data_IF_038489460203
#
_entry.id   IF_038489460203
#
_cell.length_a   1.000
_cell.length_b   1.000
_cell.length_c   1.000
_cell.angle_alpha   90.00
_cell.angle_beta   90.00
_cell.angle_gamma   90.00
#
_symmetry.space_group_name_H-M   'P 1'
#
loop_
_entity.id
_entity.type
_entity.pdbx_description
1 polymer ?
#
# COMPACT_ATOMS: atom_id res chain seq x y z
N UNK A 1 9.93 10.64 5.69
CA UNK A 1 8.91 11.74 5.75
C UNK A 1 8.19 11.76 4.31
N UNK A 2 7.15 11.39 4.03
CA UNK A 2 6.07 11.33 2.95
C UNK A 2 6.23 12.71 2.01
N UNK A 3 7.32 12.55 1.27
CA UNK A 3 7.34 13.46 0.59
C UNK A 3 5.93 13.68 -0.58
N UNK A 4 5.09 14.96 -0.75
CA UNK A 4 4.57 14.92 -1.54
C UNK A 4 4.33 16.24 -2.14
N UNK A 5 3.84 16.70 -3.48
CA UNK A 5 3.45 17.89 -4.19
C UNK A 5 2.47 17.62 -4.56
N UNK A 6 1.26 18.38 -4.56
CA UNK A 6 0.12 18.80 -5.49
C UNK A 6 -0.14 19.84 -6.28
N UNK A 7 -0.28 20.02 -7.46
CA UNK A 7 -0.23 20.92 -8.60
C UNK A 7 -1.78 21.31 -8.92
N UNK A 8 -2.13 22.42 -9.45
CA UNK A 8 -3.49 22.52 -10.10
C UNK A 8 -3.33 23.75 -10.87
N UNK A 9 -3.46 23.39 -12.26
CA UNK A 9 -3.93 24.50 -14.03
C UNK A 9 -5.04 24.56 -13.62
N UNK A 10 -5.54 26.00 -13.24
CA UNK A 10 -6.81 26.26 -13.68
C UNK A 10 -6.71 27.77 -14.35
N UNK A 11 -6.71 27.67 -15.91
CA UNK A 11 -7.09 29.04 -17.07
C UNK A 11 -7.82 28.97 -17.72
N UNK A 12 -9.34 28.59 -17.52
CA UNK A 12 -10.45 28.70 -17.70
C UNK A 12 -10.37 27.61 -18.80
N UNK A 13 -9.62 27.35 -19.45
CA UNK A 13 -9.52 26.29 -20.55
C UNK A 13 -9.04 25.13 -19.64
N UNK A 14 -7.81 24.94 -18.97
CA UNK A 14 -7.10 23.81 -17.96
C UNK A 14 -7.83 23.35 -16.73
N UNK A 15 -8.36 22.41 -16.44
CA UNK A 15 -8.82 22.26 -15.18
C UNK A 15 -8.07 20.67 -14.96
N UNK A 16 -6.88 20.86 -14.41
CA UNK A 16 -5.74 19.82 -14.20
C UNK A 16 -5.32 19.34 -13.49
N UNK A 17 -4.83 18.48 -12.63
CA UNK A 17 -4.22 18.06 -11.49
C UNK A 17 -2.91 17.52 -11.77
N UNK A 18 -1.54 17.41 -10.48
CA UNK A 18 -0.65 16.83 -11.37
C UNK A 18 -0.34 16.79 -9.70
N UNK A 19 0.07 15.58 -9.30
CA UNK A 19 0.08 14.93 -8.03
C UNK A 19 1.43 13.94 -8.13
N UNK A 20 2.16 14.38 -6.96
CA UNK A 20 3.25 13.84 -7.08
C UNK A 20 3.61 13.27 -5.51
N UNK A 21 4.05 11.65 -5.74
CA UNK A 21 3.89 11.20 -3.98
C UNK A 21 5.30 10.28 -4.08
N UNK A 22 5.76 10.25 -2.94
CA UNK A 22 7.00 9.60 -2.34
C UNK A 22 6.99 8.91 -1.13
N UNK A 23 6.18 7.64 -1.36
CA UNK A 23 5.43 7.12 0.26
C UNK A 23 6.94 6.44 0.71
N UNK A 24 7.72 5.88 0.26
CA UNK A 24 8.73 4.95 0.44
C UNK A 24 10.24 6.44 1.00
N UNK A 25 10.88 6.41 1.67
CA UNK A 25 11.58 7.69 2.09
C UNK A 25 13.57 6.60 1.55
N UNK A 26 13.39 5.58 1.76
CA UNK A 26 14.81 5.08 0.93
C UNK A 26 13.87 4.22 -0.66
N UNK A 27 12.75 4.73 -0.93
CA UNK A 27 12.59 3.78 -2.15
C UNK A 27 13.37 4.82 -3.48
N UNK A 28 13.60 3.87 -4.19
CA UNK A 28 14.59 4.75 -5.77
C UNK A 28 13.40 5.21 -6.35
N UNK A 29 12.39 5.56 -6.52
CA UNK A 29 10.60 5.92 -7.12
C UNK A 29 9.64 6.57 -6.19
N UNK A 30 9.66 7.75 -7.32
CA UNK A 30 8.13 7.89 -6.91
C UNK A 30 7.32 8.08 -7.84
N UNK A 31 5.94 7.84 -7.53
CA UNK A 31 4.46 7.66 -8.11
C UNK A 31 4.47 9.31 -8.49
N UNK A 32 3.92 9.84 -10.19
CA UNK A 32 3.17 10.65 -10.58
C UNK A 32 1.84 10.70 -11.10
N UNK A 33 0.97 11.21 -10.67
CA UNK A 33 -0.77 11.25 -10.74
C UNK A 33 -0.86 12.28 -11.76
N UNK A 34 -1.45 12.62 -12.82
CA UNK A 34 -1.85 14.01 -13.66
C UNK A 34 -3.64 13.50 -14.42
N UNK A 35 -4.22 14.55 -14.15
CA UNK A 35 -5.21 13.94 -15.18
C UNK A 35 -6.08 15.65 -14.80
N UNK A 36 -7.30 15.71 -15.00
CA UNK A 36 -8.69 16.66 -14.95
C UNK A 36 -9.14 16.49 -13.49
N UNK A 37 -8.99 17.76 -12.84
CA UNK A 37 -9.54 18.18 -11.95
C UNK A 37 -10.77 17.04 -11.25
N UNK A 38 -10.93 16.37 -10.40
CA UNK A 38 -12.00 15.66 -9.71
C UNK A 38 -12.27 13.91 -10.38
N UNK A 39 -11.08 13.76 -11.15
CA UNK A 39 -11.00 12.31 -12.07
C UNK A 39 -9.95 11.76 -11.24
N UNK A 40 -9.88 10.52 -11.29
CA UNK A 40 -8.94 9.64 -11.51
C UNK A 40 -7.36 9.66 -11.97
N UNK A 41 -7.19 10.25 -13.14
CA UNK A 41 -6.29 10.58 -13.70
C UNK A 41 -5.13 9.40 -14.06
N UNK A 42 -4.22 9.68 -14.82
CA UNK A 42 -2.80 8.67 -15.30
C UNK A 42 -2.02 8.13 -14.40
N UNK A 43 -1.18 7.34 -14.22
CA UNK A 43 -0.22 7.76 -13.47
C UNK A 43 1.22 6.75 -14.41
N UNK A 44 2.40 7.28 -13.31
CA UNK A 44 3.32 6.97 -13.47
C UNK A 44 4.53 6.22 -12.71
N UNK A 45 5.35 5.39 -12.62
CA UNK A 45 6.76 5.58 -11.98
C UNK A 45 7.88 6.34 -12.63
N UNK A 46 8.36 7.11 -11.61
CA UNK A 46 9.45 7.86 -12.23
C UNK A 46 10.24 8.11 -10.94
N UNK A 47 12.22 7.85 -11.17
CA UNK A 47 13.12 7.97 -10.65
C UNK A 47 13.29 8.98 -9.72
N UNK A 48 13.26 9.11 -8.61
CA UNK A 48 13.74 10.27 -7.40
C UNK A 48 14.54 10.88 -7.73
N UNK A 49 15.48 11.02 -8.44
CA UNK A 49 16.26 11.67 -9.29
C UNK A 49 15.60 12.92 -10.19
N UNK A 50 14.28 12.53 -10.32
CA UNK A 50 13.82 13.31 -11.16
C UNK A 50 12.53 14.57 -10.64
N UNK A 51 12.55 14.27 -9.15
CA UNK A 51 11.88 14.65 -8.31
C UNK A 51 11.56 16.55 -8.52
N UNK A 52 12.63 17.17 -8.75
CA UNK A 52 13.10 18.42 -8.86
C UNK A 52 12.85 18.83 -10.22
N UNK A 53 13.22 18.53 -10.61
CA UNK A 53 12.71 18.22 -12.42
C UNK A 53 11.73 18.44 -12.82
N UNK A 54 10.93 17.08 -12.69
CA UNK A 54 9.29 17.45 -12.45
C UNK A 54 8.33 18.35 -12.20
N UNK A 55 8.87 18.60 -10.84
CA UNK A 55 7.94 20.04 -10.23
C UNK A 55 8.18 21.21 -10.65
N UNK A 56 9.36 21.60 -11.05
CA UNK A 56 10.01 22.93 -11.71
C UNK A 56 9.21 22.65 -13.27
N UNK A 57 9.40 21.87 -13.56
CA UNK A 57 8.90 21.69 -15.34
C UNK A 57 7.05 22.20 -15.18
N UNK A 58 6.58 21.81 -13.87
CA UNK A 58 5.19 22.06 -13.85
C UNK A 58 4.85 23.34 -13.72
N UNK A 59 5.73 23.77 -12.78
CA UNK A 59 5.14 24.88 -12.44
C UNK A 59 5.91 26.37 -13.30
N UNK A 60 6.21 26.13 -13.97
CA UNK A 60 6.78 26.63 -15.48
C UNK A 60 5.61 26.78 -16.11
N UNK A 61 4.91 25.55 -16.20
CA UNK A 61 3.72 25.37 -17.26
C UNK A 61 2.62 26.02 -16.88
N UNK A 62 2.62 26.69 -15.79
CA UNK A 62 1.55 27.61 -15.40
C UNK A 62 0.61 26.87 -14.49
N UNK A 63 1.39 25.69 -13.55
CA UNK A 63 0.90 24.91 -12.64
C UNK A 63 1.09 25.82 -10.93
N UNK A 64 0.06 25.71 -10.55
CA UNK A 64 0.32 26.17 -9.21
C UNK A 64 0.41 25.26 -7.85
N UNK A 65 1.05 25.66 -7.12
CA UNK A 65 1.67 24.72 -5.58
C UNK A 65 0.53 24.94 -4.84
N UNK A 66 -0.43 23.52 -4.59
CA UNK A 66 -1.55 23.86 -3.82
C UNK A 66 -1.20 22.68 -2.84
N UNK A 67 0.12 22.24 -2.73
CA UNK A 67 0.27 21.02 -1.57
C UNK A 67 -0.08 21.23 -0.02
N UNK A 68 -0.30 22.33 0.50
CA UNK A 68 -0.58 23.26 1.68
C UNK A 68 -1.77 22.77 1.96
N UNK A 69 -3.31 23.37 0.99
CA UNK A 69 -3.88 23.25 0.87
C UNK A 69 -4.68 21.36 0.78
N UNK A 70 -4.62 21.30 -0.18
CA UNK A 70 -4.37 19.54 -0.01
C UNK A 70 -3.56 18.90 1.25
N UNK A 71 -2.92 18.91 2.04
CA UNK A 71 -2.70 18.45 3.08
C UNK A 71 -3.40 18.92 4.23
N UNK A 72 -4.03 20.40 4.32
CA UNK A 72 -5.26 20.96 5.32
C UNK A 72 -6.13 20.31 4.59
N UNK A 73 -6.62 19.25 3.70
CA UNK A 73 -8.09 19.40 3.21
C UNK A 73 -9.31 20.06 2.93
N UNK A 74 -8.23 21.33 2.31
CA UNK A 74 -9.05 22.14 1.98
C UNK A 74 -9.87 22.18 0.23
N UNK A 75 -8.93 21.51 -0.49
CA UNK A 75 -9.02 20.60 -1.39
C UNK A 75 -9.08 19.57 -1.81
N UNK A 76 -10.21 18.83 -2.48
CA UNK A 76 -10.19 17.40 -2.67
C UNK A 76 -9.00 17.45 -3.76
N UNK A 77 -8.29 16.94 -3.66
CA UNK A 77 -7.07 16.43 -4.39
C UNK A 77 -7.86 15.10 -5.56
N UNK A 78 -7.18 14.33 -6.18
CA UNK A 78 -7.83 13.66 -7.61
C UNK A 78 -8.31 13.02 -6.69
N UNK A 79 -9.81 12.41 -7.26
CA UNK A 79 -10.41 11.11 -6.86
C UNK A 79 -9.82 10.20 -6.22
N UNK A 80 -9.92 9.65 -5.30
CA UNK A 80 -9.24 8.79 -4.31
C UNK A 80 -8.57 7.82 -5.15
N UNK A 81 -7.62 7.66 -5.39
CA UNK A 81 -7.13 6.48 -6.40
C UNK A 81 -7.82 5.18 -6.18
N UNK A 82 -8.88 4.70 -7.32
CA UNK A 82 -9.31 3.98 -7.41
C UNK A 82 -8.55 2.77 -8.63
N UNK A 83 -7.29 2.66 -8.82
CA UNK A 83 -6.94 2.10 -9.59
C UNK A 83 -7.25 2.45 -11.39
N UNK A 84 -7.12 1.49 -12.26
CA UNK A 84 -7.69 1.49 -13.39
C UNK A 84 -8.82 0.71 -13.14
N UNK A 85 -10.11 0.98 -13.24
CA UNK A 85 -11.33 0.15 -12.67
C UNK A 85 -11.67 0.32 -10.97
N UNK A 86 -11.45 1.12 -10.47
CA UNK A 86 -11.66 1.49 -9.06
C UNK A 86 -11.24 0.68 -7.88
N UNK A 87 -11.67 1.61 -6.86
CA UNK A 87 -10.74 0.75 -5.72
C UNK A 87 -11.14 -0.45 -5.31
N UNK A 88 -9.85 -1.21 -5.59
CA UNK A 88 -10.13 -2.54 -4.90
C UNK A 88 -10.60 -2.98 -3.35
N UNK A 89 -10.23 -2.71 -2.52
CA UNK A 89 -11.17 -2.07 -1.17
C UNK A 89 -11.34 -0.99 -0.51
N UNK A 90 -12.10 -0.85 0.73
CA UNK A 90 -12.13 0.18 1.13
C UNK A 90 -12.09 -0.09 2.66
N UNK A 91 -12.09 0.73 3.49
CA UNK A 91 -11.66 0.66 5.07
C UNK A 91 -12.87 0.89 5.66
N UNK A 92 -13.56 -0.05 6.45
CA UNK A 92 -15.03 0.25 6.99
C UNK A 92 -14.74 1.18 8.08
N UNK A 93 -16.07 1.26 8.85
CA UNK A 93 -16.53 1.99 10.23
C UNK A 93 -16.28 1.10 11.17
N UNK A 94 -15.76 -0.05 10.80
CA UNK A 94 -15.77 -0.88 11.82
C UNK A 94 -14.05 -1.23 11.75
N UNK A 95 -13.89 -0.82 13.58
CA UNK A 95 -12.08 -0.87 14.41
C UNK A 95 -12.61 -1.07 15.62
N UNK A 96 -10.77 -1.61 15.44
CA UNK A 96 -10.36 -1.94 17.01
C UNK A 96 -9.02 -1.56 17.37
N UNK A 97 -9.17 -1.68 19.00
CA UNK A 97 -7.83 -1.01 19.44
C UNK A 97 -6.57 -2.64 19.20
N UNK A 98 -5.25 -2.30 18.98
CA UNK A 98 -4.33 -3.94 18.70
C UNK A 98 -3.24 -3.27 19.65
N UNK A 99 -2.56 -3.19 20.39
CA UNK A 99 -1.34 -2.97 20.76
C UNK A 99 -1.29 -1.04 20.86
N UNK A 100 -2.06 -0.30 21.33
CA UNK A 100 -2.29 0.77 21.40
C UNK A 100 -2.81 1.46 19.78
N UNK A 101 -2.59 0.62 18.29
CA UNK A 101 -2.80 0.94 17.28
C UNK A 101 -4.26 0.89 17.07
N UNK A 102 -5.08 1.93 16.56
CA UNK A 102 -5.91 1.84 15.83
C UNK A 102 -6.55 1.33 14.89
N UNK A 103 -7.29 -0.03 14.39
CA UNK A 103 -7.21 -1.11 13.23
C UNK A 103 -8.74 -0.94 12.57
N UNK A 104 -8.85 -0.46 11.42
CA UNK A 104 -9.89 -0.95 10.54
C UNK A 104 -10.28 -1.78 10.06
N UNK A 105 -11.38 -2.35 9.80
CA UNK A 105 -11.73 -3.62 9.66
C UNK A 105 -11.70 -3.49 7.65
N UNK A 106 -11.41 -4.12 6.88
CA UNK A 106 -11.38 -3.51 5.06
C UNK A 106 -12.47 -4.28 4.50
N UNK A 107 -13.21 -4.07 3.43
CA UNK A 107 -14.06 -4.50 2.36
C UNK A 107 -13.49 -3.93 1.18
N UNK A 108 -13.52 -5.55 0.35
CA UNK A 108 -13.61 -5.69 -1.36
C UNK A 108 -14.66 -4.96 -1.95
N UNK A 109 -13.83 -3.44 -2.48
CA UNK A 109 -14.51 -3.12 -3.55
C UNK A 109 -15.25 -3.76 -5.08
N UNK A 110 -14.19 -4.97 -5.63
CA UNK A 110 -14.33 -5.14 -6.71
C UNK A 110 -13.92 -6.69 -6.22
N UNK A 111 -14.37 -7.39 -7.25
CA UNK A 111 -13.81 -9.08 -7.11
C UNK A 111 -12.38 -8.82 -7.86
N UNK A 112 -11.66 -9.82 -7.31
CA UNK A 112 -10.13 -10.31 -7.44
C UNK A 112 -9.92 -11.83 -7.10
N UNK A 113 -8.74 -12.52 -7.55
CA UNK A 113 -8.67 -13.84 -7.47
C UNK A 113 -7.12 -13.68 -6.95
N UNK A 114 -7.03 -13.98 -5.44
CA UNK A 114 -5.62 -13.81 -4.59
C UNK A 114 -4.59 -14.98 -5.29
N UNK A 115 -3.18 -14.82 -4.79
CA UNK A 115 -1.80 -15.90 -5.27
C UNK A 115 -2.29 -17.07 -5.06
N UNK A 116 -2.98 -17.58 -4.32
CA UNK A 116 -3.87 -19.13 -3.34
C UNK A 116 -4.70 -19.24 -4.40
N UNK A 117 -5.47 -18.35 -5.37
CA UNK A 117 -6.30 -19.11 -6.05
C UNK A 117 -7.67 -18.96 -5.90
N UNK A 118 -7.91 -18.33 -4.20
CA UNK A 118 -8.74 -17.69 -3.56
C UNK A 118 -9.71 -16.17 -4.46
N UNK A 119 -11.35 -16.49 -5.13
CA UNK A 119 -11.78 -15.45 -5.08
C UNK A 119 -12.38 -14.28 -4.27
N UNK A 120 -11.74 -13.22 -3.76
CA UNK A 120 -12.63 -12.60 -3.30
C UNK A 120 -13.80 -11.65 -3.41
N UNK A 121 -14.95 -11.66 -3.44
CA UNK A 121 -15.85 -10.93 -4.24
C UNK A 121 -16.06 -9.81 -3.68
N UNK A 122 -16.60 -8.90 -4.52
CA UNK A 122 -17.21 -7.69 -3.85
C UNK A 122 -18.04 -7.85 -2.91
N UNK A 123 -17.67 -6.77 -1.91
CA UNK A 123 -18.67 -7.14 -0.49
C UNK A 123 -18.02 -7.55 0.29
N UNK A 124 -17.34 -8.14 0.10
CA UNK A 124 -16.43 -9.60 0.77
C UNK A 124 -15.34 -8.87 2.13
N UNK A 125 -15.57 -9.15 3.08
CA UNK A 125 -14.53 -8.87 4.80
C UNK A 125 -13.43 -8.95 4.42
N UNK A 126 -12.43 -8.39 4.53
CA UNK A 126 -11.15 -9.03 4.94
C UNK A 126 -10.46 -8.71 6.19
N UNK A 127 -9.22 -8.58 6.32
CA UNK A 127 -8.60 -8.21 7.55
C UNK A 127 -8.53 -6.75 7.99
N UNK A 128 -7.55 -6.90 8.90
CA UNK A 128 -7.50 -5.41 9.48
C UNK A 128 -6.41 -4.59 9.04
N UNK A 129 -6.08 -3.59 9.17
CA UNK A 129 -5.54 -2.50 8.50
C UNK A 129 -4.99 -1.34 9.62
N UNK A 130 -3.78 -0.81 9.88
CA UNK A 130 -3.74 0.71 10.69
C UNK A 130 -4.03 1.87 9.67
N UNK A 131 -3.68 1.95 8.64
CA UNK A 131 -3.81 2.83 7.90
C UNK A 131 -4.10 2.49 6.26
N UNK A 132 -4.37 2.96 4.91
CA UNK A 132 -4.08 3.25 3.80
C UNK A 132 -3.16 2.64 2.86
N UNK A 133 -2.26 3.14 3.80
CA UNK A 133 -0.51 2.62 2.96
C UNK A 133 0.01 1.51 3.40
N UNK A 134 -0.76 0.53 4.65
CA UNK A 134 -0.42 -1.13 4.74
C UNK A 134 -1.04 -1.96 3.45
N UNK A 135 -1.92 -1.44 2.57
CA UNK A 135 -2.66 -2.94 1.87
C UNK A 135 -2.54 -1.62 0.62
N UNK A 136 -1.70 -1.81 -0.89
CA UNK A 136 -1.96 -1.31 -1.63
C UNK A 136 -2.90 -1.92 -2.51
N UNK A 137 -3.44 -0.71 -3.25
CA UNK A 137 -4.75 -0.60 -4.04
C UNK A 137 -4.51 -1.47 -5.33
N UNK A 138 -3.07 -1.41 -6.13
CA UNK A 138 -3.04 -2.16 -6.76
C UNK A 138 -2.39 -3.54 -6.77
N UNK A 139 -2.51 -4.28 -8.11
CA UNK A 139 -2.48 -5.89 -7.92
C UNK A 139 -3.21 -7.32 -7.13
N UNK A 140 -2.89 -7.74 -6.81
CA UNK A 140 -4.24 -8.83 -6.18
C UNK A 140 -3.79 -9.37 -5.14
N UNK A 141 -3.10 -8.19 -4.32
CA UNK A 141 -2.84 -8.65 -2.79
C UNK A 141 -3.84 -8.21 -1.71
N UNK A 142 -4.03 -8.77 -0.63
CA UNK A 142 -5.08 -8.73 0.20
C UNK A 142 -4.75 -9.12 1.64
N UNK A 143 -5.50 -8.65 2.83
CA UNK A 143 -5.50 -8.89 4.15
C UNK A 143 -6.99 -9.74 4.19
N UNK A 144 -6.59 -11.02 4.55
CA UNK A 144 -8.26 -11.71 4.53
C UNK A 144 -8.46 -12.13 6.20
N UNK A 145 -9.54 -12.25 6.50
CA UNK A 145 -10.11 -13.08 8.10
C UNK A 145 -9.36 -11.96 9.14
N UNK A 146 -8.98 -12.40 10.11
CA UNK A 146 -8.49 -11.68 10.97
C UNK A 146 -7.16 -11.14 10.94
N UNK A 147 -6.37 -11.33 9.89
CA UNK A 147 -5.07 -11.24 10.12
C UNK A 147 -4.89 -9.74 9.74
N UNK A 148 -3.91 -9.13 10.52
CA UNK A 148 -3.79 -7.67 11.29
C UNK A 148 -1.96 -7.01 10.61
N UNK A 149 -2.67 -5.97 9.95
CA UNK A 149 -1.50 -4.72 9.19
C UNK A 149 -1.43 -3.71 10.19
N UNK A 150 -0.34 -3.80 10.64
CA UNK A 150 0.24 -2.44 11.30
C UNK A 150 1.39 -1.37 11.07
N UNK A 151 1.55 -0.59 11.63
CA UNK A 151 2.80 -0.32 11.87
C UNK A 151 3.31 0.57 10.55
N UNK A 152 4.42 1.44 10.82
CA UNK A 152 5.22 2.42 9.72
C UNK A 152 6.17 1.35 8.63
N UNK A 153 5.96 0.21 8.78
CA UNK A 153 7.18 -0.35 7.84
C UNK A 153 5.87 -1.60 7.05
N UNK A 154 4.78 -1.53 8.13
CA UNK A 154 3.96 -2.26 7.56
C UNK A 154 3.32 -1.93 6.25
N UNK A 155 3.01 -3.32 4.95
CA UNK A 155 3.27 -2.95 3.90
C UNK A 155 2.85 -4.01 3.23
N UNK A 156 1.96 -4.37 2.00
CA UNK A 156 1.47 -5.61 2.01
C UNK A 156 1.02 -4.97 0.26
N UNK A 157 2.35 -5.67 -0.74
CA UNK A 157 1.55 -5.15 -2.04
C UNK A 157 1.76 -6.35 -3.43
N UNK A 158 1.77 -6.06 -4.49
CA UNK A 158 2.25 -7.00 -5.59
C UNK A 158 0.67 -8.14 -5.42
N UNK A 159 1.21 -8.79 -5.49
CA UNK A 159 -0.32 -10.58 -5.35
C UNK A 159 0.02 -10.70 -3.59
N UNK A 160 0.76 -10.25 -3.09
CA UNK A 160 0.59 -10.80 -1.48
C UNK A 160 -0.36 -11.20 -0.60
N UNK A 161 -0.13 -12.06 0.00
CA UNK A 161 -1.59 -12.68 0.34
C UNK A 161 -1.25 -12.25 1.94
N UNK A 162 -2.26 -12.08 3.05
CA UNK A 162 -1.61 -12.12 5.01
C UNK A 162 -3.03 -12.76 5.30
N UNK A 163 -3.28 -13.57 5.67
CA UNK A 163 -4.82 -14.46 6.08
C UNK A 163 -4.44 -15.03 7.28
N UNK A 164 -5.28 -16.08 7.96
CA UNK A 164 -5.70 -15.66 8.86
C UNK A 164 -5.65 -15.39 10.20
N UNK A 165 -4.72 -15.68 11.27
CA UNK A 165 -4.24 -14.91 12.27
C UNK A 165 -3.35 -14.06 12.04
N UNK A 166 -2.53 -14.18 10.88
CA UNK A 166 -1.19 -13.55 10.75
C UNK A 166 -1.30 -11.94 11.21
N UNK A 167 0.07 -11.76 12.03
CA UNK A 167 0.19 -10.36 12.37
C UNK A 167 1.68 -9.98 11.90
N UNK A 168 1.33 -8.72 10.71
CA UNK A 168 2.22 -7.87 10.09
C UNK A 168 2.96 -6.76 10.26
N UNK A 169 4.15 -6.34 11.02
CA UNK A 169 4.85 -5.18 11.10
C UNK A 169 5.50 -4.94 10.44
N UNK A 170 5.96 -5.98 9.16
CA UNK A 170 6.83 -5.79 8.04
C UNK A 170 6.25 -5.60 6.61
N UNK A 171 7.37 -6.36 5.37
CA UNK A 171 6.74 -5.89 4.54
C UNK A 171 6.59 -7.22 4.16
N UNK A 172 5.23 -7.62 3.17
CA UNK A 172 5.18 -8.96 2.26
C UNK A 172 4.49 -8.11 1.13
N UNK A 173 5.57 -8.76 0.08
CA UNK A 173 5.35 -8.41 -1.16
C UNK A 173 5.52 -9.49 -2.19
N UNK A 174 5.38 -9.14 -3.86
CA UNK A 174 5.55 -10.08 -4.43
C UNK A 174 3.74 -11.45 -4.18
N UNK A 175 4.65 -12.32 -4.84
CA UNK A 175 3.20 -13.72 -4.34
C UNK A 175 3.95 -14.27 -3.10
N UNK A 176 4.25 -13.32 -2.05
CA UNK A 176 4.44 -13.91 -0.78
C UNK A 176 3.22 -14.38 0.02
N UNK A 177 2.98 -15.71 0.86
CA UNK A 177 2.02 -15.69 1.70
C UNK A 177 2.47 -16.56 3.07
N UNK A 178 1.44 -14.83 3.87
CA UNK A 178 1.87 -15.65 5.32
C UNK A 178 0.82 -15.36 5.91
N UNK A 179 0.39 -16.77 6.55
CA UNK A 179 -0.75 -17.19 7.37
C UNK A 179 -0.35 -18.13 8.38
N UNK A 180 -1.87 -18.65 8.74
CA UNK A 180 -1.20 -19.29 10.26
C UNK A 180 -1.75 -18.10 11.88
N UNK A 181 -0.59 -18.39 11.89
CA UNK A 181 -0.30 -17.08 13.69
C UNK A 181 0.81 -16.71 13.32
N UNK A 182 1.25 -16.55 11.99
CA UNK A 182 2.83 -15.78 11.75
C UNK A 182 2.94 -14.62 11.92
N UNK A 183 3.66 -13.88 12.67
CA UNK A 183 4.52 -12.84 13.00
C UNK A 183 5.43 -12.41 12.03
N UNK A 184 5.18 -11.49 11.47
CA UNK A 184 6.50 -10.35 10.15
C UNK A 184 6.93 -9.29 11.54
N UNK A 185 8.07 -9.48 11.83
CA UNK A 185 8.69 -8.24 12.61
C UNK A 185 8.42 -6.83 11.97
N UNK A 186 8.32 -6.13 12.68
CA UNK A 186 9.18 -4.37 11.67
C UNK A 186 10.48 -4.67 10.96
N UNK A 187 10.37 -4.01 10.20
CA UNK A 187 11.62 -3.82 8.70
C UNK A 187 11.98 -5.38 8.52
N UNK A 188 11.11 -6.73 9.37
CA UNK A 188 11.39 -8.14 8.31
C UNK A 188 10.62 -7.68 6.96
N UNK A 189 10.95 -8.37 5.59
CA UNK A 189 10.63 -8.55 4.21
C UNK A 189 10.27 -10.20 4.21
N UNK A 190 9.13 -10.09 3.03
CA UNK A 190 8.55 -11.38 2.59
C UNK A 190 8.70 -10.86 1.49
N UNK A 191 8.96 -11.86 0.51
CA UNK A 191 8.78 -11.83 -0.82
C UNK A 191 9.16 -13.09 -1.58
N UNK A 192 9.09 -12.62 -2.98
CA UNK A 192 8.91 -13.95 -4.27
C UNK A 192 7.98 -15.05 -3.69
N UNK A 193 7.82 -16.47 -4.33
CA UNK A 193 7.29 -16.88 -3.53
C UNK A 193 6.97 -17.53 -2.39
N UNK A 194 7.49 -16.80 -1.29
CA UNK A 194 7.92 -17.70 -0.16
C UNK A 194 6.52 -17.72 0.65
N UNK A 195 6.83 -18.80 1.52
CA UNK A 195 5.45 -19.39 2.21
C UNK A 195 5.41 -18.92 3.85
N UNK A 196 4.84 -18.14 4.89
CA UNK A 196 5.08 -18.22 6.00
C UNK A 196 3.86 -18.78 6.72
N UNK A 197 4.18 -19.75 7.45
CA UNK A 197 2.76 -20.21 8.38
C UNK A 197 3.00 -20.61 9.79
N UNK A 198 2.16 -21.23 9.98
CA UNK A 198 1.79 -21.87 11.51
C UNK A 198 2.02 -20.62 12.73
N UNK A 199 3.37 -20.88 13.43
CA UNK A 199 3.33 -19.79 14.37
C UNK A 199 4.92 -19.44 14.23
N UNK A 200 5.26 -19.41 12.94
CA UNK A 200 6.45 -18.78 12.42
C UNK A 200 6.97 -17.30 12.75
N UNK A 201 7.48 -17.01 12.95
CA UNK A 201 8.39 -15.61 13.48
C UNK A 201 9.46 -14.86 12.49
N UNK A 202 9.22 -14.01 11.65
CA UNK A 202 10.11 -13.71 11.02
C UNK A 202 10.69 -12.13 10.81
N UNK A 203 11.91 -11.92 11.49
CA UNK A 203 13.02 -10.49 11.68
C UNK A 203 13.54 -10.43 10.68
N UNK A 204 13.60 -11.14 9.86
CA UNK A 204 15.14 -11.31 8.80
C UNK A 204 13.98 -11.08 7.24
N UNK A 205 14.71 -11.61 6.10
CA UNK A 205 14.32 -11.07 4.84
C UNK A 205 14.25 -12.70 4.21
N UNK A 206 12.94 -12.97 3.89
CA UNK A 206 12.70 -14.36 3.80
C UNK A 206 12.19 -14.16 2.28
N UNK A 207 13.02 -14.56 0.83
CA UNK A 207 12.45 -14.71 -0.01
C UNK A 207 12.71 -16.29 -0.91
N UNK A 208 12.10 -16.11 -2.28
CA UNK A 208 12.04 -17.08 -3.31
C UNK A 208 11.07 -17.86 -2.74
N UNK A 209 11.40 -18.88 -2.90
CA UNK A 209 10.66 -20.23 -2.46
C UNK A 209 10.63 -21.18 -0.97
N UNK A 210 11.01 -20.11 -0.93
CA UNK A 210 11.58 -20.65 0.87
C UNK A 210 10.36 -20.62 1.97
N UNK A 211 10.46 -21.45 2.70
CA UNK A 211 9.16 -21.90 3.92
C UNK A 211 9.26 -22.05 5.07
N UNK A 212 9.04 -21.23 5.47
CA UNK A 212 9.11 -21.05 7.13
C UNK A 212 7.97 -21.26 7.90
N UNK A 213 7.85 -22.38 8.45
CA UNK A 213 7.00 -23.05 9.62
C UNK A 213 6.82 -23.49 10.86
N UNK A 214 5.98 -23.55 11.58
CA UNK A 214 5.55 -24.53 12.70
C UNK A 214 6.32 -23.12 13.97
N UNK A 215 7.18 -23.33 14.14
CA UNK A 215 7.56 -22.34 15.94
C UNK A 215 9.41 -22.02 15.14
N UNK A 216 9.26 -21.95 13.67
CA UNK A 216 10.65 -21.52 13.19
C UNK A 216 10.85 -19.47 13.64
N UNK A 217 12.27 -19.67 13.96
CA UNK A 217 11.91 -17.79 14.35
C UNK A 217 13.76 -17.76 13.39
N UNK A 218 13.05 -16.67 11.99
CA UNK A 218 13.94 -16.41 11.25
C UNK A 218 14.81 -14.60 11.75
N UNK A 219 16.06 -15.15 12.15
CA UNK A 219 16.45 -13.85 13.26
C UNK A 219 16.85 -12.24 12.46
N UNK A 220 17.03 -11.22 12.81
CA UNK A 220 17.36 -9.86 12.46
C UNK A 220 19.02 -10.15 11.81
N UNK A 221 19.08 -9.04 10.08
CA UNK A 221 19.97 -9.91 9.70
C UNK A 221 20.04 -11.21 8.73
N UNK A 222 19.36 -12.36 8.94
CA UNK A 222 19.10 -13.60 8.25
C UNK A 222 18.44 -13.41 7.09
N UNK A 223 18.96 -14.01 6.00
CA UNK A 223 18.61 -14.39 4.81
C UNK A 223 18.02 -15.60 4.59
N UNK A 224 16.72 -16.01 4.12
CA UNK A 224 16.53 -17.66 4.03
C UNK A 224 15.82 -17.39 2.41
#
# INVERSE_FOLDING_TARGET
>A
MNQIAYLECRDGIHNKFYLMTRTDPCGVNFTIRWGRIGTEGSSCLQPVSNWNKKLHERLSHGYVDRTQDYLDGKINGPAAWTGVGGAKYKMTGTRKTWLGHELYKIVAAKTFETVEGYEVQAGETGGWIEKPENLDQDGQCWVADEAIVFGSFAHVKGNALVADNAVCEGSVCEDAVVRGEASIKSKAICMGHSLICDSAIVNGIVRGYATVAEKANVKEGTLV
#
